data_IF_315223433781
#
_entry.id   IF_315223433781
#
_cell.length_a   1.000
_cell.length_b   1.000
_cell.length_c   1.000
_cell.angle_alpha   90.00
_cell.angle_beta   90.00
_cell.angle_gamma   90.00
#
_symmetry.space_group_name_H-M   'P 1'
#
loop_
_entity.id
_entity.type
_entity.pdbx_description
1 polymer ?
#
# COMPACT_ATOMS: atom_id res chain seq x y z
N UNK A 1 -11.10 19.39 -2.62
CA UNK A 1 -9.91 19.68 -3.82
C UNK A 1 -9.49 19.07 -4.09
N UNK A 2 -9.27 18.72 -5.38
CA UNK A 2 -7.87 18.10 -6.22
C UNK A 2 -6.84 18.22 -5.84
N UNK A 3 -6.01 17.20 -5.70
CA UNK A 3 -4.43 17.28 -4.88
C UNK A 3 -3.84 16.62 -6.27
N UNK A 4 -2.65 16.81 -6.56
CA UNK A 4 -0.95 15.84 -6.79
C UNK A 4 -1.18 15.09 -5.56
N UNK A 5 -0.61 13.77 -5.92
CA UNK A 5 -0.06 12.61 -4.90
C UNK A 5 0.65 12.98 -3.31
N UNK A 6 1.74 14.19 -3.79
CA UNK A 6 2.63 14.16 -2.66
C UNK A 6 2.21 15.42 -1.99
N UNK A 7 1.29 16.37 -2.81
CA UNK A 7 0.46 17.59 -1.86
C UNK A 7 -0.31 16.56 -1.11
N UNK A 8 -1.45 15.48 -1.63
CA UNK A 8 -1.96 15.20 -1.11
C UNK A 8 -1.88 14.48 0.54
N UNK A 9 -0.15 13.91 0.35
CA UNK A 9 -0.07 13.21 1.26
C UNK A 9 0.52 13.97 2.58
N UNK A 10 1.25 15.26 2.00
CA UNK A 10 1.50 16.56 3.02
C UNK A 10 0.14 17.50 3.47
N UNK A 11 -1.01 17.13 2.91
CA UNK A 11 -2.01 17.91 3.79
C UNK A 11 -2.84 17.04 4.49
N UNK A 12 -2.70 15.62 3.93
CA UNK A 12 -3.01 14.77 4.80
C UNK A 12 -2.49 14.60 6.08
N UNK A 13 -0.96 14.61 6.41
CA UNK A 13 -0.11 15.13 7.49
C UNK A 13 -0.60 16.39 8.34
N UNK A 14 -0.86 17.71 7.78
CA UNK A 14 -1.82 18.84 8.33
C UNK A 14 -2.45 18.02 9.18
N UNK A 15 -4.10 17.67 8.37
CA UNK A 15 -4.76 17.26 9.21
C UNK A 15 -5.07 16.11 10.33
N UNK A 16 -3.90 15.23 10.07
CA UNK A 16 -3.70 14.62 11.51
C UNK A 16 -3.19 15.61 12.36
N UNK A 17 -2.03 15.89 12.35
CA UNK A 17 -1.54 17.37 13.39
C UNK A 17 -2.85 18.28 14.48
N UNK A 18 -3.81 18.62 12.83
CA UNK A 18 -4.84 19.66 12.90
C UNK A 18 -6.02 18.90 14.35
N UNK A 19 -5.75 17.46 13.71
CA UNK A 19 -7.19 16.91 14.90
C UNK A 19 -6.57 16.16 16.26
N UNK A 20 -4.99 16.33 15.80
CA UNK A 20 -4.44 15.72 17.48
C UNK A 20 -4.33 17.66 18.18
N UNK A 21 -4.25 18.28 17.81
CA UNK A 21 -3.93 19.87 18.60
C UNK A 21 -5.80 20.25 19.24
N UNK A 22 -6.26 19.80 18.24
CA UNK A 22 -8.28 20.18 18.78
C UNK A 22 -8.23 19.39 19.57
N UNK A 23 -8.14 17.88 19.57
CA UNK A 23 -8.13 17.00 20.79
C UNK A 23 -9.76 16.22 20.24
N UNK A 24 -10.37 16.44 19.16
CA UNK A 24 -11.59 17.22 18.60
C UNK A 24 -11.99 15.93 16.89
N UNK A 25 -13.34 15.55 16.60
CA UNK A 25 -13.45 15.43 15.47
C UNK A 25 -12.85 13.74 14.93
N UNK A 26 -13.06 13.59 14.11
CA UNK A 26 -12.59 12.36 13.15
C UNK A 26 -12.34 12.90 11.76
N UNK A 27 -11.26 12.12 11.28
CA UNK A 27 -10.78 12.33 10.19
C UNK A 27 -10.93 11.05 9.48
N UNK A 28 -12.20 11.40 8.19
CA UNK A 28 -12.42 10.54 7.38
C UNK A 28 -11.88 9.81 6.38
N UNK A 29 -11.28 8.83 5.74
CA UNK A 29 -10.50 8.57 4.91
C UNK A 29 -11.54 7.63 3.62
N UNK A 30 -11.92 7.53 2.41
CA UNK A 30 -12.17 7.01 1.61
C UNK A 30 -11.51 6.50 0.50
N UNK A 31 -11.11 5.38 0.45
CA UNK A 31 -10.48 4.90 -1.40
C UNK A 31 -11.69 4.04 -2.26
N UNK A 32 -11.63 4.48 -3.53
CA UNK A 32 -12.65 4.22 -4.30
C UNK A 32 -11.98 4.18 -5.58
N UNK A 33 -12.08 2.95 -6.40
CA UNK A 33 -11.94 2.57 -7.94
C UNK A 33 -12.63 3.83 -8.44
N UNK A 34 -11.57 4.06 -9.62
CA UNK A 34 -11.49 5.69 -10.33
C UNK A 34 -11.48 4.83 -12.10
N UNK A 35 -12.47 5.51 -12.44
CA UNK A 35 -12.78 5.24 -13.86
C UNK A 35 -12.30 6.14 -14.86
N UNK A 36 -11.81 7.14 -14.32
CA UNK A 36 -11.51 8.50 -15.28
C UNK A 36 -12.84 9.81 -15.53
N UNK A 37 -14.10 8.86 -14.96
CA UNK A 37 -15.35 9.74 -15.15
C UNK A 37 -15.32 11.11 -14.61
N UNK A 38 -15.42 12.32 -15.38
CA UNK A 38 -15.79 13.72 -14.57
C UNK A 38 -17.07 13.58 -14.74
N UNK A 39 -17.99 13.45 -15.80
CA UNK A 39 -19.54 13.23 -15.56
C UNK A 39 -20.29 12.62 -15.63
N UNK A 40 -21.34 12.61 -15.51
CA UNK A 40 -22.42 11.29 -14.45
C UNK A 40 -22.76 10.45 -15.69
N UNK A 41 -22.70 9.23 -15.91
CA UNK A 41 -23.11 8.15 -17.22
C UNK A 41 -24.65 8.98 -17.83
N UNK A 42 -24.57 9.06 -18.77
CA UNK A 42 -26.31 9.42 -19.68
C UNK A 42 -27.38 8.37 -19.23
N UNK A 43 -28.55 8.55 -18.71
CA UNK A 43 -29.14 7.80 -18.57
C UNK A 43 -30.08 7.48 -20.15
N UNK A 44 -29.60 5.71 -20.27
CA UNK A 44 -29.95 5.45 -21.35
C UNK A 44 -31.68 5.62 -21.72
N UNK A 45 -32.17 6.02 -22.47
CA UNK A 45 -33.32 6.19 -23.21
C UNK A 45 -34.15 4.29 -23.64
N UNK A 46 -35.32 4.18 -23.37
CA UNK A 46 -35.86 3.00 -23.68
C UNK A 46 -35.61 2.09 -24.95
N UNK A 47 -35.42 3.05 -25.82
CA UNK A 47 -35.12 2.76 -27.67
C UNK A 47 -33.13 2.02 -27.57
N UNK A 48 -31.92 2.83 -26.38
CA UNK A 48 -30.76 2.66 -26.20
C UNK A 48 -30.63 1.37 -25.53
N UNK A 49 -31.46 0.80 -24.64
CA UNK A 49 -31.43 0.37 -23.84
C UNK A 49 -31.82 -1.52 -24.41
N UNK A 50 -32.17 -1.49 -25.48
CA UNK A 50 -32.74 -2.68 -26.67
C UNK A 50 -31.86 -3.20 -27.24
N UNK A 51 -31.34 -2.56 -27.80
CA UNK A 51 -29.34 -2.28 -28.90
C UNK A 51 -28.44 -2.64 -27.72
N UNK A 52 -27.77 -2.28 -26.56
CA UNK A 52 -27.32 -2.92 -25.34
C UNK A 52 -27.59 -4.47 -24.99
N UNK A 53 -28.24 -5.15 -26.03
CA UNK A 53 -28.18 -6.47 -25.02
C UNK A 53 -26.57 -7.60 -25.58
N UNK A 54 -25.94 -7.88 -24.88
CA UNK A 54 -24.74 -8.38 -24.91
C UNK A 54 -24.82 -9.93 -25.29
N UNK A 55 -25.43 -10.01 -26.99
CA UNK A 55 -24.88 -11.25 -27.20
C UNK A 55 -23.25 -11.71 -27.48
N UNK A 56 -22.90 -12.81 -27.10
CA UNK A 56 -21.04 -12.77 -27.35
C UNK A 56 -20.58 -12.54 -26.33
N UNK A 57 -20.19 -13.77 -25.63
CA UNK A 57 -18.19 -13.60 -25.33
C UNK A 57 -17.27 -13.51 -26.33
N UNK A 58 -16.77 -12.45 -26.59
CA UNK A 58 -15.81 -12.60 -27.74
C UNK A 58 -14.68 -11.80 -26.87
N UNK A 59 -13.68 -12.62 -26.61
CA UNK A 59 -12.39 -11.66 -26.57
C UNK A 59 -11.66 -10.29 -27.20
N UNK A 60 -11.53 -8.89 -27.30
CA UNK A 60 -11.33 -8.35 -28.27
C UNK A 60 -9.79 -8.66 -28.47
N UNK A 61 -9.69 -9.21 -29.65
CA UNK A 61 -8.09 -9.47 -30.15
C UNK A 61 -7.84 -8.85 -31.45
N UNK A 62 -7.70 -7.32 -31.43
CA UNK A 62 -7.42 -6.40 -32.40
C UNK A 62 -6.77 -5.08 -31.45
N UNK A 63 -5.87 -4.83 -31.59
CA UNK A 63 -4.58 -3.57 -31.85
C UNK A 63 -5.25 -2.34 -31.70
N UNK A 64 -6.25 -1.90 -31.38
CA UNK A 64 -6.32 -0.32 -30.66
C UNK A 64 -7.02 -0.64 -29.01
N UNK A 65 -5.98 -1.04 -28.22
CA UNK A 65 -6.79 -1.31 -26.80
C UNK A 65 -6.20 -0.16 -26.21
N UNK A 66 -7.54 0.38 -26.17
CA UNK A 66 -7.62 1.35 -24.80
C UNK A 66 -7.67 1.28 -23.65
N UNK A 67 -6.60 0.41 -23.03
CA UNK A 67 -5.72 0.00 -21.75
C UNK A 67 -6.80 0.90 -20.60
N UNK A 68 -8.12 0.27 -20.51
CA UNK A 68 -8.44 1.26 -19.18
C UNK A 68 -7.70 0.86 -17.92
N UNK A 69 -7.11 1.83 -18.00
CA UNK A 69 -6.51 1.97 -16.70
C UNK A 69 -7.21 2.28 -15.45
N UNK A 70 -6.76 1.31 -14.52
CA UNK A 70 -7.65 1.27 -13.39
C UNK A 70 -6.68 2.78 -12.17
N UNK A 71 -7.62 3.22 -11.78
CA UNK A 71 -7.27 4.60 -11.24
C UNK A 71 -8.03 4.32 -9.94
N UNK A 72 -7.48 5.20 -8.69
CA UNK A 72 -7.67 4.50 -7.26
C UNK A 72 -8.17 6.20 -7.00
N UNK A 73 -9.60 6.18 -6.13
CA UNK A 73 -9.65 8.11 -5.97
C UNK A 73 -9.54 8.28 -4.26
N UNK A 74 -8.78 8.79 -3.76
CA UNK A 74 -8.64 8.67 -2.22
C UNK A 74 -9.14 9.73 -1.92
N UNK A 75 -9.96 10.29 -0.88
CA UNK A 75 -10.54 11.17 -0.26
C UNK A 75 -10.39 11.19 0.90
N UNK A 76 -10.03 12.80 1.41
CA UNK A 76 -10.10 12.83 3.30
C UNK A 76 -11.10 14.05 3.75
N UNK A 77 -11.30 13.90 4.74
CA UNK A 77 -12.55 14.84 5.30
C UNK A 77 -12.40 15.01 7.00
N UNK A 78 -12.18 16.06 6.96
CA UNK A 78 -11.91 16.54 8.62
C UNK A 78 -12.75 17.39 8.86
N UNK A 79 -13.74 17.61 9.44
CA UNK A 79 -15.14 18.78 9.32
C UNK A 79 -15.49 19.67 7.74
N UNK A 80 -15.23 20.68 8.12
CA UNK A 80 -15.49 21.36 6.52
C UNK A 80 -14.35 21.06 5.62
N UNK A 81 -12.79 21.00 6.08
CA UNK A 81 -11.68 20.19 4.85
C UNK A 81 -11.87 18.84 4.31
N UNK A 82 -11.55 19.21 2.86
CA UNK A 82 -12.22 17.89 1.97
C UNK A 82 -10.79 17.92 0.72
N UNK A 83 -10.09 17.09 1.06
CA UNK A 83 -9.06 16.79 -0.01
C UNK A 83 -9.47 15.39 -0.91
N UNK A 84 -8.99 15.46 -1.91
CA UNK A 84 -8.73 14.48 -2.93
C UNK A 84 -7.64 14.09 -4.08
N UNK A 85 -7.36 12.87 -4.18
CA UNK A 85 -6.63 12.81 -5.10
C UNK A 85 -6.46 11.43 -5.98
N UNK A 86 -6.78 11.69 -7.38
CA UNK A 86 -6.34 10.45 -8.33
C UNK A 86 -5.06 9.99 -8.22
N UNK A 87 -4.75 8.24 -7.66
CA UNK A 87 -3.64 7.62 -7.68
C UNK A 87 -3.86 6.43 -9.55
N UNK A 88 -3.23 6.79 -9.85
CA UNK A 88 -3.25 5.88 -11.01
C UNK A 88 -2.04 4.59 -10.45
N UNK A 89 -2.08 3.67 -11.99
CA UNK A 89 -1.26 2.13 -11.39
C UNK A 89 0.29 2.79 -11.62
N UNK A 90 1.00 3.37 -12.18
CA UNK A 90 2.20 3.78 -12.38
C UNK A 90 2.75 3.74 -10.64
N UNK A 91 2.43 4.72 -10.09
CA UNK A 91 2.72 5.31 -8.82
C UNK A 91 2.39 4.95 -8.04
N UNK A 92 1.71 3.64 -7.86
CA UNK A 92 0.54 3.24 -6.61
C UNK A 92 1.76 2.18 -5.50
N UNK A 93 3.17 1.99 -5.97
CA UNK A 93 4.28 1.64 -4.93
C UNK A 93 4.62 2.45 -4.12
N UNK A 94 5.20 3.74 -5.03
CA UNK A 94 5.46 4.72 -4.29
C UNK A 94 4.40 5.48 -3.15
N UNK A 95 2.91 5.82 -3.82
CA UNK A 95 2.16 6.36 -3.05
C UNK A 95 1.84 5.33 -1.32
N UNK A 96 1.89 4.12 -1.74
CA UNK A 96 1.40 3.40 -0.74
C UNK A 96 2.52 3.00 -0.03
N UNK A 97 3.69 3.08 -0.07
CA UNK A 97 5.00 3.32 0.86
C UNK A 97 4.28 4.42 1.89
N UNK A 98 4.70 5.79 1.36
CA UNK A 98 4.52 6.94 2.20
C UNK A 98 3.47 7.08 2.78
N UNK A 99 2.16 6.56 2.52
CA UNK A 99 0.79 6.54 3.13
C UNK A 99 0.52 5.53 4.08
N UNK A 100 1.45 4.48 3.79
CA UNK A 100 1.73 3.26 4.93
C UNK A 100 2.28 3.96 5.95
N UNK A 101 3.58 4.67 5.77
CA UNK A 101 4.23 5.36 6.89
C UNK A 101 3.61 6.41 7.43
N UNK A 102 2.51 7.18 6.79
CA UNK A 102 2.33 8.58 7.42
C UNK A 102 0.91 7.81 8.50
N UNK A 103 0.47 6.96 7.77
CA UNK A 103 -0.57 6.24 9.25
C UNK A 103 -0.21 5.28 10.15
N UNK A 104 1.36 5.26 9.99
CA UNK A 104 1.82 4.79 11.08
C UNK A 104 2.41 5.40 12.45
N UNK A 105 2.71 6.81 11.45
CA UNK A 105 3.53 7.30 12.50
C UNK A 105 2.06 8.61 13.09
N UNK A 106 0.87 8.50 12.45
CA UNK A 106 -0.18 9.10 13.13
C UNK A 106 -1.52 8.64 13.84
N UNK A 107 -1.37 7.44 13.81
CA UNK A 107 -2.40 6.32 14.65
C UNK A 107 -1.78 5.27 15.12
N UNK A 108 -0.94 6.33 16.45
CA UNK A 108 -0.08 5.31 17.29
C UNK A 108 -0.77 5.62 18.71
N UNK A 109 -1.72 6.42 19.22
CA UNK A 109 -2.65 7.05 20.34
C UNK A 109 -3.72 5.72 20.43
N UNK A 110 -3.83 4.38 20.16
CA UNK A 110 -4.36 3.36 20.09
C UNK A 110 -3.93 2.78 21.63
N UNK A 111 -5.25 2.09 22.22
CA UNK A 111 -4.89 1.27 23.60
C UNK A 111 -3.76 0.48 23.16
N UNK A 112 -2.48 -0.34 23.71
CA UNK A 112 -1.62 -1.57 23.61
C UNK A 112 -2.67 -2.21 23.62
N UNK A 113 -2.40 -3.51 22.92
CA UNK A 113 -2.77 -5.29 23.38
C UNK A 113 -2.48 -5.58 24.45
N UNK A 114 -3.25 -5.60 24.89
CA UNK A 114 -2.40 -6.41 26.20
C UNK A 114 -2.08 -7.91 26.06
N UNK A 115 -1.09 -8.06 26.74
CA UNK A 115 -0.15 -9.40 26.11
C UNK A 115 -0.17 -10.12 27.41
N UNK A 116 -1.34 -11.13 26.84
CA UNK A 116 -2.00 -12.25 27.99
C UNK A 116 -0.38 -13.01 27.95
N UNK A 117 -0.27 -12.56 29.21
CA UNK A 117 0.97 -13.90 29.65
C UNK A 117 0.68 -15.24 29.69
N UNK A 118 0.69 -15.86 28.36
CA UNK A 118 0.65 -17.46 28.39
C UNK A 118 2.21 -17.92 29.51
N UNK A 119 2.11 -17.54 30.82
CA UNK A 119 2.35 -18.37 31.86
C UNK A 119 2.18 -19.86 31.07
N UNK A 120 3.30 -20.83 31.07
CA UNK A 120 4.01 -21.86 30.64
C UNK A 120 3.06 -22.99 31.59
N UNK A 121 2.11 -23.68 30.59
CA UNK A 121 1.33 -24.71 31.00
C UNK A 121 1.25 -25.54 29.76
N UNK A 122 2.35 -26.56 29.66
CA UNK A 122 2.30 -27.92 28.51
C UNK A 122 0.70 -28.59 29.38
N UNK A 123 -0.20 -28.40 27.98
CA UNK A 123 -1.13 -29.84 28.26
C UNK A 123 -1.42 -29.84 26.27
N UNK A 124 -0.97 -31.28 25.98
CA UNK A 124 -1.10 -31.78 24.65
C UNK A 124 -2.76 -31.75 24.23
N UNK A 125 -3.13 -31.39 23.14
CA UNK A 125 -4.19 -32.65 22.54
C UNK A 125 -4.34 -32.13 20.81
N UNK A 126 -4.66 -33.11 19.91
CA UNK A 126 -4.93 -32.82 18.83
C UNK A 126 -5.99 -32.71 18.04
N UNK A 127 -6.22 -31.65 17.11
CA UNK A 127 -7.17 -32.15 15.65
C UNK A 127 -7.41 -31.35 14.48
N UNK A 128 -6.55 -30.79 14.07
CA UNK A 128 -7.31 -30.55 12.08
C UNK A 128 -8.10 -30.00 12.08
N UNK A 129 -7.98 -28.60 11.25
CA UNK A 129 -8.87 -28.22 10.34
C UNK A 129 -8.13 -27.72 8.87
N UNK A 130 -7.87 -28.64 8.16
CA UNK A 130 -7.67 -28.52 6.74
C UNK A 130 -7.76 -27.23 5.95
N UNK A 131 -7.04 -26.23 5.71
CA UNK A 131 -7.56 -24.84 4.62
C UNK A 131 -5.80 -24.60 4.07
N UNK A 132 -6.30 -25.32 2.71
CA UNK A 132 -4.76 -25.13 2.06
C UNK A 132 -4.70 -23.53 2.08
N UNK A 133 -3.49 -22.93 2.23
CA UNK A 133 -2.71 -21.97 1.42
C UNK A 133 -2.31 -22.13 0.14
N UNK A 134 -2.73 -21.07 -0.37
CA UNK A 134 -1.87 -20.79 -1.82
C UNK A 134 -0.70 -20.68 -1.61
N UNK A 135 0.30 -20.34 -2.46
CA UNK A 135 1.84 -20.06 -2.04
C UNK A 135 2.13 -18.54 -2.71
N UNK A 136 2.28 -17.82 -1.57
CA UNK A 136 3.32 -16.48 -1.60
C UNK A 136 4.60 -16.81 -2.27
N UNK A 137 4.50 -16.23 -3.65
CA UNK A 137 6.13 -15.97 -4.07
C UNK A 137 7.47 -15.30 -3.72
N UNK A 138 8.16 -15.80 -2.65
CA UNK A 138 9.10 -14.89 -1.66
C UNK A 138 10.27 -14.57 -3.05
N UNK A 139 10.59 -14.52 -3.97
CA UNK A 139 11.87 -13.70 -4.38
C UNK A 139 13.10 -13.17 -3.19
N UNK A 140 13.64 -14.46 -2.55
CA UNK A 140 14.77 -14.00 -1.74
C UNK A 140 16.24 -13.97 -2.99
N UNK A 141 16.73 -12.91 -2.73
CA UNK A 141 18.09 -12.67 -3.64
C UNK A 141 19.05 -12.82 -2.54
N UNK A 142 19.53 -14.29 -2.48
CA UNK A 142 20.72 -14.72 -2.13
C UNK A 142 22.22 -13.99 -2.47
N UNK A 143 23.03 -13.74 -1.83
CA UNK A 143 24.53 -13.57 -2.08
C UNK A 143 25.01 -15.02 -2.69
N UNK A 144 25.80 -14.99 -3.82
CA UNK A 144 26.16 -16.15 -4.01
C UNK A 144 27.77 -15.21 -4.56
N UNK A 145 29.03 -15.49 -3.88
CA UNK A 145 30.16 -15.56 -4.43
C UNK A 145 31.12 -16.32 -5.55
N UNK A 146 32.03 -16.03 -6.16
CA UNK A 146 32.85 -17.22 -6.62
C UNK A 146 34.17 -16.97 -5.82
N UNK A 147 34.94 -18.07 -5.55
CA UNK A 147 36.18 -18.22 -5.51
C UNK A 147 36.97 -18.76 -6.72
N UNK A 148 37.95 -18.38 -7.15
CA UNK A 148 39.53 -18.01 -6.67
C UNK A 148 40.71 -18.08 -7.39
N UNK A 149 41.97 -17.84 -7.10
CA UNK A 149 43.01 -18.09 -7.56
C UNK A 149 44.36 -17.06 -7.30
N UNK A 150 45.30 -17.85 -6.24
CA UNK A 150 46.59 -17.02 -6.24
C UNK A 150 47.22 -15.99 -6.89
N UNK A 151 48.12 -15.01 -5.81
CA UNK A 151 49.30 -15.10 -5.45
C UNK A 151 50.22 -14.50 -4.80
N UNK A 152 51.03 -14.59 -4.51
CA UNK A 152 51.98 -14.37 -3.04
C UNK A 152 52.67 -13.36 -2.50
N UNK A 153 52.80 -13.24 -0.47
CA UNK A 153 53.83 -12.84 -0.11
C UNK A 153 54.51 -11.71 -0.11
N UNK A 154 54.08 -10.38 1.04
CA UNK A 154 55.24 -10.27 1.89
C UNK A 154 54.61 -9.62 2.73
N UNK A 155 55.52 -10.11 4.19
CA UNK A 155 56.39 -9.65 5.43
C UNK A 155 56.29 -8.15 5.27
N UNK A 156 56.36 -7.03 6.17
CA UNK A 156 56.73 -7.42 7.71
C UNK A 156 56.33 -6.16 8.87
N UNK A 157 56.33 -6.56 10.33
CA UNK A 157 55.72 -6.27 11.35
C UNK A 157 55.69 -4.35 12.01
N UNK A 158 54.79 -4.07 12.85
CA UNK A 158 55.22 -3.45 13.96
C UNK A 158 54.23 -2.89 14.75
N UNK A 159 53.83 -3.45 16.28
CA UNK A 159 53.70 -3.01 17.76
C UNK A 159 52.13 -2.23 18.28
N UNK A 160 51.87 -2.83 19.14
CA UNK A 160 50.58 -2.56 19.73
C UNK A 160 50.44 -1.27 20.14
N UNK A 161 49.22 -0.60 21.19
CA UNK A 161 48.70 0.23 22.06
C UNK A 161 49.15 0.83 23.26
N UNK A 162 49.17 1.88 23.47
CA UNK A 162 47.91 1.92 24.89
C UNK A 162 48.52 3.31 25.28
N UNK A 163 47.35 3.93 25.62
CA UNK A 163 46.90 4.65 26.66
C UNK A 163 47.96 5.56 27.32
N UNK A 164 47.85 7.03 27.21
CA UNK A 164 47.53 7.98 28.48
C UNK A 164 46.75 8.78 28.06
#
# INVERSE_FOLDING_TARGET
>A
MLLENDNFLMELTKLFQQQRVKNSGSLSLVMKRYDGRAKPKPKLTKKQRLEKKPSSISHPTTHHETVVEYKCLVRAVYGSKKLSTVVSSKDINRFQLAYANLLKANMDSLKKKAKENKATGQTSTNANSNIPLSPRTTTTTTVSSPSSTSHQQKKTPTTQAKKK
#
